data_IF_458580468321
#
_entry.id   IF_458580468321
#
_cell.length_a   1.000
_cell.length_b   1.000
_cell.length_c   1.000
_cell.angle_alpha   90.00
_cell.angle_beta   90.00
_cell.angle_gamma   90.00
#
_symmetry.space_group_name_H-M   'P 1'
#
loop_
_entity.id
_entity.type
_entity.pdbx_description
1 polymer ?
#
# COMPACT_ATOMS: atom_id res chain seq x y z
N UNK A 1 -13.06 9.72 14.52
CA UNK A 1 -12.20 9.09 13.88
C UNK A 1 -12.52 7.45 13.64
N UNK A 2 -12.59 6.37 12.91
CA UNK A 2 -12.91 5.46 12.73
C UNK A 2 -11.49 4.60 12.88
N UNK A 3 -11.56 2.93 12.84
CA UNK A 3 -10.48 2.34 12.39
C UNK A 3 -9.75 2.25 10.90
N UNK A 4 -11.16 2.70 10.06
CA UNK A 4 -10.61 3.10 9.19
C UNK A 4 -9.89 4.47 8.60
N UNK A 5 -9.99 5.65 9.15
CA UNK A 5 -9.26 6.76 9.07
C UNK A 5 -8.34 6.63 9.44
N UNK A 6 -7.91 5.94 11.19
CA UNK A 6 -6.10 6.19 11.47
C UNK A 6 -5.91 4.95 10.57
N UNK A 7 -6.16 4.43 9.56
CA UNK A 7 -5.21 3.61 8.76
C UNK A 7 -5.07 3.68 7.34
N UNK A 8 -5.95 4.79 6.99
CA UNK A 8 -6.05 5.96 5.76
C UNK A 8 -4.28 6.95 6.23
N UNK A 9 -4.76 7.61 7.29
CA UNK A 9 -3.59 8.57 7.49
C UNK A 9 -2.22 7.82 8.01
N UNK A 10 -2.46 6.53 8.41
CA UNK A 10 -1.07 5.06 9.07
C UNK A 10 -0.64 5.13 7.35
N UNK A 11 -1.19 4.54 6.37
CA UNK A 11 -1.03 4.48 5.12
C UNK A 11 -0.46 5.70 4.34
N UNK A 12 -1.12 7.15 4.37
CA UNK A 12 -0.27 7.98 3.86
C UNK A 12 0.95 8.34 4.57
N UNK A 13 1.09 8.55 5.70
CA UNK A 13 2.24 8.42 6.44
C UNK A 13 3.56 7.61 5.74
N UNK A 14 2.90 6.37 6.06
CA UNK A 14 4.24 5.20 5.43
C UNK A 14 4.34 5.20 4.02
N UNK A 15 3.27 5.37 3.07
CA UNK A 15 3.91 5.60 1.63
C UNK A 15 4.39 6.70 0.57
N UNK A 16 4.03 7.63 2.09
CA UNK A 16 4.64 8.98 1.25
C UNK A 16 5.53 9.84 1.98
N UNK A 17 5.56 10.34 3.24
CA UNK A 17 6.60 10.85 4.10
C UNK A 17 7.64 10.06 4.93
N UNK A 18 6.96 8.79 5.27
CA UNK A 18 8.32 7.87 5.34
C UNK A 18 9.17 6.85 4.86
N UNK A 19 8.59 7.13 3.35
CA UNK A 19 9.42 6.46 2.15
C UNK A 19 10.52 7.70 1.36
N UNK A 20 11.89 6.84 1.65
CA UNK A 20 12.95 7.63 0.91
C UNK A 20 12.85 7.51 -0.29
N UNK A 21 13.77 8.49 -1.14
CA UNK A 21 14.19 8.63 -2.35
C UNK A 21 14.60 7.35 -3.06
N UNK A 22 15.39 6.24 -2.64
CA UNK A 22 16.07 5.26 -2.34
C UNK A 22 14.70 4.16 -2.41
N UNK A 23 13.48 4.37 -1.68
CA UNK A 23 12.87 3.30 -2.00
C UNK A 23 11.78 3.86 -3.00
N UNK A 24 11.55 4.76 -3.50
CA UNK A 24 10.23 5.21 -4.08
C UNK A 24 11.37 5.25 -6.10
N UNK A 25 12.21 5.44 -5.91
CA UNK A 25 12.69 5.37 -7.19
C UNK A 25 13.56 3.81 -7.60
N UNK A 26 12.91 2.65 -6.63
CA UNK A 26 13.64 1.36 -6.74
C UNK A 26 12.41 0.14 -6.34
N UNK A 27 11.62 0.56 -5.81
CA UNK A 27 10.78 -0.59 -4.89
C UNK A 27 10.22 -1.33 -6.05
N UNK A 28 9.88 -0.92 -7.24
CA UNK A 28 9.10 -1.75 -8.62
C UNK A 28 9.82 -2.21 -9.20
N UNK A 29 11.21 -2.39 -8.94
CA UNK A 29 12.53 -2.81 -10.04
C UNK A 29 13.07 -4.07 -9.34
N UNK A 30 13.82 -3.25 -7.71
CA UNK A 30 14.46 -4.07 -6.75
C UNK A 30 13.40 -4.90 -5.68
N UNK A 31 14.30 -5.95 -5.24
CA UNK A 31 13.37 -6.84 -4.34
C UNK A 31 13.95 -5.93 -3.04
N UNK A 32 15.12 -5.41 -2.55
CA UNK A 32 15.27 -4.67 -1.34
C UNK A 32 14.63 -3.64 -0.72
N UNK A 33 14.62 -2.57 -1.62
CA UNK A 33 14.53 -1.77 -1.64
C UNK A 33 12.64 -1.58 -1.46
N UNK A 34 11.83 -2.76 -2.17
CA UNK A 34 10.52 -3.12 -1.69
C UNK A 34 10.37 -3.29 -0.40
N UNK A 35 10.97 -4.57 -0.05
CA UNK A 35 10.63 -5.36 1.27
C UNK A 35 11.11 -4.07 3.06
N UNK A 36 12.12 -3.32 2.40
CA UNK A 36 12.41 -2.55 2.96
C UNK A 36 10.90 -1.38 3.29
N UNK A 37 10.59 -1.20 2.04
CA UNK A 37 9.49 -0.31 2.15
C UNK A 37 8.43 -0.97 3.01
N UNK A 38 7.81 -1.99 2.12
CA UNK A 38 6.79 -2.97 2.61
C UNK A 38 6.96 -2.67 4.12
N UNK A 39 8.19 -2.78 4.70
CA UNK A 39 8.56 -3.56 6.25
C UNK A 39 8.05 -1.81 6.68
N UNK A 40 8.42 -0.76 6.23
CA UNK A 40 7.76 0.94 7.19
C UNK A 40 6.51 0.98 6.99
N UNK A 41 6.57 0.68 5.84
CA UNK A 41 5.04 1.10 5.83
C UNK A 41 3.92 -0.07 6.87
N UNK A 42 4.19 -1.01 6.74
CA UNK A 42 3.22 -2.09 7.42
C UNK A 42 3.66 -1.93 9.30
N UNK A 43 5.16 -1.50 9.37
CA UNK A 43 5.09 -1.28 11.03
C UNK A 43 4.12 0.17 11.09
N UNK A 44 4.38 1.40 10.26
CA UNK A 44 3.65 2.35 10.45
C UNK A 44 1.85 2.21 10.68
N UNK A 45 1.43 1.05 10.08
CA UNK A 45 0.08 0.72 10.39
C UNK A 45 0.12 0.10 11.54
N UNK A 46 1.09 -1.02 12.21
CA UNK A 46 0.94 -1.93 13.16
C UNK A 46 1.31 -0.91 14.30
N UNK A 47 2.02 0.42 14.49
CA UNK A 47 2.25 1.00 15.47
C UNK A 47 0.72 2.16 15.30
N UNK A 48 0.23 2.47 14.90
CA UNK A 48 -1.04 3.23 14.65
C UNK A 48 -2.63 2.59 15.17
N UNK A 49 -2.45 1.75 14.57
CA UNK A 49 -3.18 0.23 14.76
C UNK A 49 -3.50 0.08 16.52
N UNK A 50 -2.12 0.07 16.58
CA UNK A 50 -2.08 -0.62 18.11
C UNK A 50 -2.10 0.80 19.32
N UNK A 51 -2.24 2.11 18.84
CA UNK A 51 -2.58 3.36 19.90
C UNK A 51 -4.05 3.77 19.29
N UNK A 52 -4.19 3.28 18.27
CA UNK A 52 -5.87 3.57 17.86
C UNK A 52 -6.80 3.12 18.23
N UNK A 53 -6.84 1.40 18.00
CA UNK A 53 -8.03 0.44 18.08
C UNK A 53 -7.73 -0.64 18.82
N UNK A 54 -6.24 -0.62 19.54
CA UNK A 54 -6.08 -2.32 20.42
C UNK A 54 -5.22 -3.03 19.69
N UNK A 55 -5.11 -2.56 17.91
CA UNK A 55 -4.10 -3.26 17.20
C UNK A 55 -4.65 -4.22 16.03
N UNK A 56 -3.69 -4.68 14.87
CA UNK A 56 -4.27 -5.74 14.32
C UNK A 56 -3.68 -6.53 14.57
N UNK A 57 -3.81 -8.10 14.53
CA UNK A 57 -3.76 -9.27 14.72
C UNK A 57 -2.23 -9.55 13.56
N UNK A 58 -1.57 -10.42 13.97
CA UNK A 58 -0.23 -11.00 13.10
C UNK A 58 -0.90 -11.36 11.47
N UNK A 59 -1.86 -12.08 11.42
CA UNK A 59 -2.14 -12.39 10.24
C UNK A 59 -2.81 -11.36 9.04
N UNK A 60 -3.51 -10.27 9.83
CA UNK A 60 -3.78 -9.33 9.32
C UNK A 60 -2.45 -8.29 8.76
N UNK A 61 -1.61 -7.95 9.60
CA UNK A 61 -0.84 -7.67 8.90
C UNK A 61 0.64 -8.06 8.44
N UNK A 62 0.29 -9.47 8.35
CA UNK A 62 0.96 -10.16 6.94
C UNK A 62 0.13 -10.22 5.69
N UNK A 63 -1.14 -10.15 5.17
CA UNK A 63 -1.66 -9.93 4.79
C UNK A 63 -1.49 -8.41 3.89
N UNK A 64 -1.70 -7.54 4.79
CA UNK A 64 -1.44 -6.10 4.63
C UNK A 64 -0.23 -6.23 3.87
N UNK A 65 1.10 -6.40 4.06
CA UNK A 65 2.58 -6.47 3.86
C UNK A 65 2.78 -7.37 2.72
N UNK A 66 2.14 -8.18 2.27
CA UNK A 66 2.29 -8.74 1.40
C UNK A 66 1.49 -8.73 0.03
N UNK A 67 0.30 -7.92 0.46
CA UNK A 67 -0.41 -6.89 -0.51
C UNK A 67 0.38 -6.44 -1.20
N UNK A 68 1.07 -5.10 0.37
CA UNK A 68 1.66 -4.07 -0.30
C UNK A 68 2.81 -4.55 -1.35
N UNK A 69 3.35 -5.81 -1.14
CA UNK A 69 4.40 -6.08 -1.73
C UNK A 69 4.02 -6.34 -3.71
N UNK A 70 2.98 -6.93 -3.65
CA UNK A 70 1.95 -7.09 -4.70
C UNK A 70 1.82 -6.00 -5.74
N UNK A 71 1.10 -4.73 -4.97
CA UNK A 71 0.78 -3.53 -5.04
C UNK A 71 2.04 -2.58 -5.82
N UNK A 72 2.75 -2.63 -5.11
CA UNK A 72 4.10 -1.63 -5.48
C UNK A 72 4.75 -2.63 -6.58
N UNK A 73 4.81 -3.52 -7.01
CA UNK A 73 5.79 -3.73 -7.92
C UNK A 73 4.88 -3.73 -9.32
N UNK A 74 4.11 -2.60 -9.64
CA UNK A 74 3.39 -2.78 -10.41
C UNK A 74 2.80 -2.85 -11.53
N UNK A 75 3.05 -4.54 -11.44
CA UNK A 75 2.90 -5.67 -12.50
C UNK A 75 1.44 -5.30 -12.61
N UNK A 76 0.44 -5.60 -11.09
CA UNK A 76 -1.01 -5.68 -11.24
C UNK A 76 -1.29 -4.48 -11.40
N UNK A 77 -1.09 -3.37 -11.29
CA UNK A 77 -1.54 -2.03 -11.17
C UNK A 77 -1.57 -2.05 -12.92
N UNK A 78 -0.54 -2.15 -13.58
CA UNK A 78 -0.08 -1.58 -14.52
C UNK A 78 -0.98 -2.60 -15.53
N UNK A 79 -1.05 -3.84 -15.55
CA UNK A 79 -2.11 -5.18 -16.26
C UNK A 79 -3.41 -4.12 -16.05
N UNK A 80 -4.13 -3.96 -14.74
CA UNK A 80 -5.48 -3.32 -14.18
C UNK A 80 -5.57 -2.33 -15.33
N UNK A 81 -4.76 -1.52 -15.41
CA UNK A 81 -5.16 0.15 -16.22
C UNK A 81 -5.44 -0.73 -18.07
N UNK A 82 -4.26 -1.25 -17.91
CA UNK A 82 -4.45 -1.61 -19.48
C UNK A 82 -5.30 -2.62 -20.00
N UNK A 83 -5.98 -3.66 -19.61
CA UNK A 83 -6.58 -4.13 -19.70
C UNK A 83 -7.98 -4.67 -19.06
N UNK A 84 -8.21 -4.10 -18.31
CA UNK A 84 -9.50 -3.46 -17.36
C UNK A 84 -9.76 -1.79 -17.76
N UNK A 85 -9.21 -1.01 -17.36
CA UNK A 85 -9.42 0.28 -17.76
C UNK A 85 -8.95 0.47 -19.57
N UNK A 86 -8.67 -0.40 -20.13
CA UNK A 86 -8.12 0.44 -21.27
C UNK A 86 -7.58 1.44 -21.72
N UNK A 87 -6.79 1.74 -20.62
CA UNK A 87 -6.05 3.02 -20.74
C UNK A 87 -4.74 2.87 -21.10
N UNK A 88 -3.84 4.33 -21.95
CA UNK A 88 -2.15 3.96 -21.82
C UNK A 88 -1.82 4.72 -20.89
N UNK A 89 -1.34 4.11 -19.85
CA UNK A 89 -0.19 4.56 -18.92
C UNK A 89 0.77 5.81 -19.28
N UNK A 90 1.62 5.55 -20.34
CA UNK A 90 2.18 6.34 -21.15
C UNK A 90 1.92 7.72 -21.37
N UNK A 91 0.48 7.96 -21.63
CA UNK A 91 0.00 9.34 -21.46
C UNK A 91 -0.69 9.80 -20.14
N UNK A 92 -0.57 8.96 -19.19
CA UNK A 92 -1.44 9.42 -17.58
C UNK A 92 -0.83 8.63 -16.79
N UNK A 93 0.47 9.28 -16.35
CA UNK A 93 1.30 8.29 -15.41
C UNK A 93 0.44 8.18 -13.97
N UNK A 94 0.37 9.30 -13.84
CA UNK A 94 -0.43 9.98 -12.14
C UNK A 94 -1.76 8.95 -12.45
N UNK A 95 -2.92 8.57 -13.39
CA UNK A 95 -3.70 7.46 -13.11
C UNK A 95 -3.28 5.94 -12.42
N UNK A 96 -1.49 5.90 -13.04
CA UNK A 96 -1.15 4.41 -12.94
C UNK A 96 -1.07 4.63 -11.34
N UNK A 97 -0.90 6.50 -10.42
CA UNK A 97 -0.63 6.02 -9.28
C UNK A 97 -1.80 5.97 -8.73
N UNK A 98 -3.07 6.54 -8.99
CA UNK A 98 -4.34 7.02 -8.34
C UNK A 98 -4.84 5.55 -8.10
N UNK A 99 -5.09 4.75 -9.07
CA UNK A 99 -5.20 3.64 -9.26
C UNK A 99 -4.59 2.07 -8.10
N UNK A 100 -3.32 2.74 -8.45
CA UNK A 100 -2.31 1.93 -7.13
C UNK A 100 -2.70 2.67 -5.78
N UNK A 101 -2.84 3.41 -5.22
CA UNK A 101 -3.46 3.79 -3.99
C UNK A 101 -5.15 3.37 -4.03
N UNK A 102 -5.75 3.57 -4.24
CA UNK A 102 -7.12 2.79 -4.32
C UNK A 102 -7.08 1.47 -4.14
N UNK A 103 -6.28 0.70 -4.88
CA UNK A 103 -6.05 -1.04 -4.51
C UNK A 103 -5.57 -0.87 -2.71
N UNK A 104 -4.50 -0.39 -2.48
CA UNK A 104 -4.65 -0.29 -1.33
C UNK A 104 -5.13 -0.01 -0.23
N UNK A 105 -5.73 1.31 -0.47
CA UNK A 105 -7.28 1.73 0.48
C UNK A 105 -8.18 0.35 0.50
N UNK A 106 -8.19 -0.50 -0.67
CA UNK A 106 -9.34 -1.31 -0.52
C UNK A 106 -8.76 -2.43 0.19
N UNK A 107 -7.80 -2.58 0.05
CA UNK A 107 -6.89 -3.88 1.23
C UNK A 107 -7.07 -3.44 2.16
N UNK A 108 -6.98 -1.99 2.79
CA UNK A 108 -6.96 -1.65 4.27
C UNK A 108 -8.91 -1.93 4.70
N UNK A 109 -9.47 -1.53 3.59
CA UNK A 109 -11.46 -2.00 4.34
C UNK A 109 -11.56 -3.30 4.33
N UNK A 110 -10.63 -3.85 2.80
CA UNK A 110 -10.98 -5.52 3.29
C UNK A 110 -10.48 -6.18 4.71
N UNK A 111 -9.42 -5.90 5.13
CA UNK A 111 -8.59 -6.35 6.56
C UNK A 111 -9.65 -5.96 7.57
N UNK A 112 -10.33 -4.90 7.61
CA UNK A 112 -11.31 -4.95 8.48
C UNK A 112 -12.31 -4.58 8.83
N UNK A 113 -12.73 -6.06 7.73
CA UNK A 113 -14.17 -6.91 7.88
C UNK A 113 -13.59 -8.29 7.78
N UNK A 114 -12.27 -8.84 7.77
CA UNK A 114 -11.96 -9.97 7.96
C UNK A 114 -11.38 -10.20 9.33
N UNK A 115 -12.19 -11.10 10.32
CA UNK A 115 -11.67 -11.18 11.85
C UNK A 115 -11.24 -12.68 11.79
#
# INVERSE_FOLDING_TARGET
MSSFDLLLLAHLLGDFPLQTSWMAMNKATKWFPLIAHSTVYTSTLGVIAFLGFGGLVWWQLLIIFLGHILLDRRIFVAWWVRHVMRTDLSKNQWLGIMVDQVFHLTLLAFILQVQ
#
